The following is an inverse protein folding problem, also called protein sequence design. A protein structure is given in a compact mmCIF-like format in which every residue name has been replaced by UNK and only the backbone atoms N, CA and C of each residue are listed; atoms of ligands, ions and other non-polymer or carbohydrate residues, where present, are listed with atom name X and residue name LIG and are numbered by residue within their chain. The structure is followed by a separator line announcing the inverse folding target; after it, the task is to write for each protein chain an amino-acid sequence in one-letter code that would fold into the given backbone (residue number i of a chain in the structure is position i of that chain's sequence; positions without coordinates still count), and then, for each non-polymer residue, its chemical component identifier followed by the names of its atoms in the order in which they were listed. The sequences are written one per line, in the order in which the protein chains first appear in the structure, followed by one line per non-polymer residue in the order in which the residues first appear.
data_IF_513597131552
#
_entry.id   IF_513597131552
#
_cell.length_a   1.000
_cell.length_b   1.000
_cell.length_c   1.000
_cell.angle_alpha   90.00
_cell.angle_beta   90.00
_cell.angle_gamma   90.00
#
_symmetry.space_group_name_H-M   'P 1'
#
loop_
_entity.id
_entity.type
_entity.pdbx_description
1 polymer ?
#
# COMPACT_ATOMS: atom_id res chain seq x y z
N UNK A 1 24.82 4.23 -33.88
CA UNK A 1 23.49 5.23 -33.26
C UNK A 1 23.76 5.77 -32.07
N UNK A 2 23.28 7.18 -32.42
CA UNK A 2 23.33 8.31 -31.40
C UNK A 2 23.43 8.23 -30.18
N UNK A 3 24.45 8.33 -29.15
CA UNK A 3 23.72 8.00 -27.99
C UNK A 3 23.09 8.82 -27.34
N UNK A 4 22.12 8.62 -26.73
CA UNK A 4 20.95 8.95 -25.91
C UNK A 4 21.28 10.34 -24.57
N UNK A 5 21.78 11.68 -24.67
CA UNK A 5 22.12 12.51 -23.90
C UNK A 5 22.13 11.83 -22.22
N UNK A 6 22.94 12.04 -21.56
CA UNK A 6 22.66 11.52 -20.18
C UNK A 6 21.58 12.35 -19.62
N UNK A 7 20.26 11.83 -18.99
CA UNK A 7 19.26 12.66 -18.97
C UNK A 7 19.66 13.77 -17.58
N UNK A 8 19.67 15.27 -17.15
CA UNK A 8 19.60 16.19 -16.04
C UNK A 8 18.32 15.34 -15.10
N UNK A 9 18.54 16.16 -13.98
CA UNK A 9 17.41 16.00 -13.15
C UNK A 9 16.21 16.29 -13.64
N UNK A 10 16.16 17.82 -14.03
CA UNK A 10 15.06 18.59 -14.80
C UNK A 10 14.03 17.57 -15.51
N UNK A 11 14.54 16.87 -16.78
CA UNK A 11 13.93 15.96 -17.80
C UNK A 11 14.17 15.29 -17.07
N UNK A 12 14.50 14.33 -15.70
CA UNK A 12 13.87 12.98 -15.34
C UNK A 12 12.82 13.22 -14.74
N UNK A 13 12.87 14.65 -13.54
CA UNK A 13 11.51 14.85 -13.10
C UNK A 13 10.52 15.46 -13.73
N UNK A 14 10.51 15.49 -14.86
CA UNK A 14 9.46 15.88 -15.77
C UNK A 14 9.13 14.37 -16.79
N UNK A 15 9.93 14.15 -16.76
CA UNK A 15 9.58 12.29 -17.72
C UNK A 15 8.58 11.37 -15.99
N UNK A 16 9.22 11.74 -14.92
CA UNK A 16 8.24 10.81 -13.59
C UNK A 16 6.88 11.79 -13.48
N UNK A 17 6.96 12.96 -13.92
CA UNK A 17 5.31 13.66 -13.62
C UNK A 17 4.46 12.89 -14.68
N UNK A 18 5.00 12.90 -15.76
CA UNK A 18 4.60 12.42 -17.11
C UNK A 18 3.79 11.03 -17.04
N UNK A 19 4.69 10.37 -16.64
CA UNK A 19 4.83 8.75 -16.82
C UNK A 19 3.73 8.22 -15.40
N UNK A 20 3.83 9.03 -14.46
CA UNK A 20 2.97 8.68 -13.43
C UNK A 20 1.40 8.98 -13.36
N UNK A 21 1.48 10.48 -14.49
CA UNK A 21 -0.03 11.06 -14.85
C UNK A 21 -0.75 9.96 -16.14
N UNK A 22 0.08 9.21 -17.01
CA UNK A 22 -0.50 9.11 -18.32
C UNK A 22 -1.71 7.94 -18.05
N UNK A 23 -2.70 7.89 -19.21
CA UNK A 23 -3.55 6.85 -18.50
C UNK A 23 -3.16 5.41 -18.48
N UNK A 24 -2.22 4.93 -18.68
CA UNK A 24 -1.56 3.33 -18.82
C UNK A 24 -0.80 3.23 -17.30
N UNK A 25 -0.47 4.11 -16.44
CA UNK A 25 0.14 3.80 -15.53
C UNK A 25 -0.65 4.70 -14.67
N UNK A 26 -1.73 5.63 -14.59
CA UNK A 26 -2.65 6.42 -13.30
C UNK A 26 -3.80 5.87 -12.56
N UNK A 27 -3.31 4.79 -12.69
CA UNK A 27 -4.22 3.72 -12.12
C UNK A 27 -3.65 2.69 -11.33
N UNK A 28 -2.14 2.47 -11.50
CA UNK A 28 -1.40 1.25 -10.35
C UNK A 28 -1.20 2.12 -9.53
N UNK A 29 -1.22 0.99 -8.48
CA UNK A 29 -0.70 1.39 -7.05
C UNK A 29 0.56 2.12 -6.80
N UNK A 30 1.06 3.20 -7.25
CA UNK A 30 2.46 3.57 -7.35
C UNK A 30 2.75 4.21 -6.21
N UNK A 31 3.82 4.59 -5.53
CA UNK A 31 4.47 5.27 -4.28
C UNK A 31 5.69 5.98 -5.23
N UNK A 32 6.14 6.81 -5.18
CA UNK A 32 7.01 7.44 -5.37
C UNK A 32 7.83 8.00 -4.20
N UNK A 33 9.39 7.42 -4.05
CA UNK A 33 10.41 8.00 -2.61
C UNK A 33 11.31 8.85 -3.00
N UNK A 34 11.37 9.81 -2.75
CA UNK A 34 11.95 10.84 -2.82
C UNK A 34 13.14 10.68 -1.36
N UNK A 35 14.80 10.15 -2.30
CA UNK A 35 15.45 10.35 -0.94
C UNK A 35 16.67 11.64 -1.01
N UNK A 36 16.35 12.44 -1.96
CA UNK A 36 17.61 13.64 -1.93
C UNK A 36 16.16 15.03 -2.27
N UNK A 37 16.52 15.85 -1.10
CA UNK A 37 15.54 16.94 -0.92
C UNK A 37 15.54 17.64 -2.61
N UNK A 38 16.97 17.92 -3.27
CA UNK A 38 16.81 18.72 -4.35
C UNK A 38 16.29 18.10 -5.46
N UNK A 39 16.12 16.72 -5.44
CA UNK A 39 14.96 16.19 -6.46
C UNK A 39 13.56 16.16 -6.42
N UNK A 40 13.30 16.03 -4.74
CA UNK A 40 11.80 16.28 -4.32
C UNK A 40 11.09 18.06 -4.67
N UNK A 41 12.66 18.70 -4.44
CA UNK A 41 12.05 20.32 -4.70
C UNK A 41 11.69 20.54 -6.17
N UNK A 42 12.36 19.72 -6.98
CA UNK A 42 12.54 19.36 -8.59
C UNK A 42 11.41 19.02 -9.20
N UNK A 43 10.68 18.55 -8.19
CA UNK A 43 9.54 17.54 -8.44
C UNK A 43 7.94 18.65 -8.14
N UNK A 44 8.34 19.39 -7.05
CA UNK A 44 7.27 20.50 -6.33
C UNK A 44 7.67 21.52 -7.69
N UNK A 45 8.23 21.86 -7.56
CA UNK A 45 8.37 23.15 -8.98
C UNK A 45 7.90 22.73 -10.06
N UNK A 46 8.04 21.07 -10.45
CA UNK A 46 7.46 20.83 -12.17
C UNK A 46 6.04 20.77 -11.41
N UNK A 47 5.46 20.29 -10.35
CA UNK A 47 4.23 19.92 -10.50
C UNK A 47 3.79 21.75 -10.26
N UNK A 48 4.04 22.49 -9.99
CA UNK A 48 3.83 23.84 -9.96
C UNK A 48 3.09 24.80 -11.03
N UNK A 49 5.22 24.34 -11.88
CA UNK A 49 4.95 25.29 -13.15
C UNK A 49 4.22 24.37 -14.40
N UNK A 50 3.75 22.96 -14.30
CA UNK A 50 2.90 22.46 -15.08
C UNK A 50 1.25 23.05 -14.83
N UNK A 51 0.76 23.17 -13.69
CA UNK A 51 -0.63 23.59 -13.01
C UNK A 51 -1.53 21.92 -13.25
N UNK A 52 -0.57 21.15 -12.90
CA UNK A 52 -1.30 19.71 -13.32
C UNK A 52 -1.24 19.43 -11.78
N UNK A 53 -2.54 19.11 -10.82
CA UNK A 53 -2.37 18.46 -9.43
C UNK A 53 -1.84 17.26 -9.81
N UNK A 54 -0.98 16.67 -8.74
CA UNK A 54 -0.59 15.10 -8.75
C UNK A 54 -1.85 14.73 -8.77
N UNK A 55 -1.98 13.57 -9.14
CA UNK A 55 -2.69 12.39 -9.98
C UNK A 55 -3.03 11.56 -8.87
N UNK A 56 -4.85 11.09 -8.68
CA UNK A 56 -5.20 10.88 -7.12
C UNK A 56 -4.84 9.77 -6.92
N UNK A 57 -4.31 9.03 -5.93
CA UNK A 57 -4.19 7.74 -5.23
C UNK A 57 -2.51 7.27 -5.49
N UNK A 58 -1.61 8.13 -5.92
CA UNK A 58 -0.44 8.35 -5.95
C UNK A 58 0.07 8.55 -4.42
N UNK A 59 0.85 7.82 -3.95
CA UNK A 59 1.70 8.07 -2.68
C UNK A 59 2.92 8.79 -2.82
N UNK A 60 3.97 9.89 -2.66
CA UNK A 60 5.21 10.85 -2.49
C UNK A 60 5.29 10.61 -1.05
N UNK A 61 6.69 9.71 -1.00
CA UNK A 61 7.27 9.51 0.27
C UNK A 61 8.50 10.15 0.35
N UNK A 62 8.84 10.99 1.69
CA UNK A 62 10.25 11.40 1.52
C UNK A 62 11.13 11.06 2.75
N UNK A 63 12.35 10.47 2.47
CA UNK A 63 13.15 9.92 3.55
C UNK A 63 14.69 11.12 3.47
N UNK A 64 14.30 11.97 4.05
CA UNK A 64 15.57 13.02 4.48
C UNK A 64 16.22 12.72 5.84
N UNK A 65 17.48 13.17 5.79
CA UNK A 65 18.09 13.12 7.33
C UNK A 65 17.74 14.86 7.85
N UNK A 66 17.63 14.64 9.09
CA UNK A 66 16.93 15.92 9.88
C UNK A 66 18.05 15.58 10.92
N UNK A 67 18.51 17.07 11.30
CA UNK A 67 19.66 17.14 12.39
C UNK A 67 19.56 16.94 13.81
N UNK A 68 17.80 16.67 13.90
CA UNK A 68 17.40 16.01 15.10
C UNK A 68 17.70 14.32 15.28
N UNK A 69 18.01 13.93 14.48
CA UNK A 69 18.21 12.66 13.94
C UNK A 69 19.35 11.50 14.91
N UNK A 70 20.07 12.18 14.78
CA UNK A 70 21.56 12.24 15.51
C UNK A 70 21.70 11.67 16.96
N UNK A 71 21.29 10.52 17.70
CA UNK A 71 20.77 10.31 19.11
C UNK A 71 22.33 9.73 18.75
N UNK A 72 23.60 9.54 19.85
CA UNK A 72 24.53 9.15 19.62
C UNK A 72 24.42 7.75 20.15
N UNK A 73 24.54 7.11 19.26
CA UNK A 73 25.01 5.20 18.88
C UNK A 73 23.61 4.75 18.61
N UNK A 74 22.76 5.10 18.08
CA UNK A 74 21.72 4.80 17.20
C UNK A 74 21.82 4.91 15.38
N UNK A 75 22.49 4.34 15.00
CA UNK A 75 22.36 4.12 12.84
C UNK A 75 21.09 3.78 12.85
N UNK A 76 20.40 5.33 12.52
CA UNK A 76 18.82 5.11 11.84
C UNK A 76 19.42 4.38 9.98
N UNK A 77 18.60 3.59 9.96
CA UNK A 77 18.81 2.49 8.80
C UNK A 77 17.61 3.63 8.15
N UNK A 78 18.24 4.18 6.91
CA UNK A 78 17.57 5.33 6.16
C UNK A 78 17.78 5.09 4.40
N UNK A 79 16.98 5.79 3.42
CA UNK A 79 16.79 5.95 1.78
C UNK A 79 16.65 4.56 2.27
N UNK A 80 17.01 4.20 0.53
CA UNK A 80 16.51 2.85 0.10
C UNK A 80 17.28 1.52 0.75
N UNK A 81 17.94 1.71 2.25
CA UNK A 81 17.92 0.64 3.64
C UNK A 81 16.48 0.35 4.52
N UNK A 82 16.12 1.51 4.46
CA UNK A 82 15.03 1.44 5.37
C UNK A 82 13.98 1.20 4.35
N UNK A 83 13.86 0.83 3.35
CA UNK A 83 12.77 -0.11 2.75
C UNK A 83 12.16 -1.23 3.02
N UNK A 84 11.06 -1.64 3.38
CA UNK A 84 10.75 -2.93 3.81
C UNK A 84 11.19 -3.76 2.09
N UNK A 85 11.67 -4.67 2.13
CA UNK A 85 11.72 -5.37 0.97
C UNK A 85 11.07 -6.83 0.89
N UNK A 86 10.68 -6.84 2.08
CA UNK A 86 9.20 -7.84 2.26
C UNK A 86 7.98 -8.05 2.78
N UNK A 87 7.22 -8.53 3.15
CA UNK A 87 5.69 -8.21 3.64
C UNK A 87 5.85 -7.86 4.92
N UNK A 88 6.25 -7.35 5.69
CA UNK A 88 6.56 -8.07 7.28
C UNK A 88 5.84 -6.32 7.53
N UNK A 89 5.23 -5.29 6.84
CA UNK A 89 4.58 -4.59 7.16
C UNK A 89 3.32 -4.49 7.08
N UNK A 90 2.56 -5.42 6.57
CA UNK A 90 1.72 -6.23 6.17
C UNK A 90 0.93 -7.38 7.46
N UNK A 91 1.84 -7.56 8.09
CA UNK A 91 1.72 -9.00 9.05
C UNK A 91 0.49 -8.90 10.02
N UNK A 92 0.07 -7.51 10.50
CA UNK A 92 -0.76 -7.23 10.85
C UNK A 92 -2.32 -7.60 10.52
N UNK A 93 -2.68 -7.11 9.06
CA UNK A 93 -3.36 -7.21 8.46
C UNK A 93 -3.34 -8.99 7.92
N UNK A 94 -2.17 -9.51 7.70
CA UNK A 94 -2.27 -10.69 7.41
C UNK A 94 -2.65 -11.52 8.43
N UNK A 95 -2.56 -11.59 9.62
CA UNK A 95 -2.40 -11.63 10.65
C UNK A 95 -4.53 -11.80 11.27
N UNK A 96 -4.59 -10.59 10.74
CA UNK A 96 -6.28 -10.41 11.33
C UNK A 96 -6.67 -11.07 10.00
N UNK A 97 -6.84 -11.33 8.38
CA UNK A 97 -7.07 -11.92 7.77
C UNK A 97 -7.28 -13.08 7.84
N UNK A 98 -5.69 -13.89 8.15
CA UNK A 98 -5.79 -15.39 8.75
C UNK A 98 -6.55 -15.89 9.88
N UNK A 99 -7.05 -15.05 10.71
CA UNK A 99 -7.64 -15.37 12.23
C UNK A 99 -9.07 -15.57 11.91
N UNK A 100 -9.44 -14.12 10.56
CA UNK A 100 -10.93 -14.12 10.18
C UNK A 100 -11.61 -15.87 9.81
N UNK A 101 -10.65 -16.05 8.66
CA UNK A 101 -10.68 -17.42 7.87
C UNK A 101 -10.58 -18.42 8.77
N UNK A 102 -9.40 -18.64 9.56
CA UNK A 102 -9.31 -20.08 10.57
C UNK A 102 -10.75 -20.23 11.17
N UNK A 103 -11.44 -19.20 11.92
CA UNK A 103 -12.27 -18.87 12.93
C UNK A 103 -14.11 -18.83 11.85
N UNK A 104 -13.75 -18.43 10.60
CA UNK A 104 -15.06 -18.50 10.02
C UNK A 104 -15.84 -17.49 10.05
N UNK A 105 -14.97 -16.37 10.31
CA UNK A 105 -15.60 -15.14 10.67
C UNK A 105 -16.08 -14.10 9.66
N UNK A 106 -15.98 -14.80 8.21
CA UNK A 106 -16.22 -14.14 7.16
C UNK A 106 -17.43 -13.08 6.87
N UNK A 107 -18.72 -14.02 7.52
CA UNK A 107 -20.03 -13.79 7.54
C UNK A 107 -20.56 -13.57 6.08
N UNK A 108 -21.15 -12.49 6.13
CA UNK A 108 -22.25 -11.55 4.68
C UNK A 108 -21.28 -10.88 3.90
N UNK A 109 -21.47 -10.57 2.53
CA UNK A 109 -20.87 -9.60 1.88
C UNK A 109 -20.86 -8.34 2.55
N UNK A 110 -20.57 -7.43 2.48
CA UNK A 110 -20.84 -6.16 3.14
C UNK A 110 -21.50 -5.04 2.21
N UNK A 111 -21.91 -5.40 0.73
CA UNK A 111 -22.31 -4.81 -0.17
C UNK A 111 -23.77 -5.28 -0.90
N UNK A 112 -23.63 -7.17 -1.30
CA UNK A 112 -24.89 -7.67 -1.24
C UNK A 112 -25.34 -8.20 -0.18
N UNK A 113 -25.17 -8.72 1.25
CA UNK A 113 -25.93 -9.06 2.07
C UNK A 113 -25.39 -10.75 1.65
N UNK A 114 -25.71 -11.48 0.72
CA UNK A 114 -25.27 -12.76 0.77
C UNK A 114 -24.02 -13.49 1.57
N UNK A 115 -24.07 -14.56 1.46
CA UNK A 115 -23.23 -15.01 2.76
C UNK A 115 -21.72 -15.52 1.66
N UNK A 116 -20.40 -15.36 2.67
CA UNK A 116 -19.31 -15.48 1.76
C UNK A 116 -18.77 -17.17 2.24
N UNK A 117 -19.00 -17.80 1.21
CA UNK A 117 -18.73 -18.91 1.34
C UNK A 117 -17.46 -19.55 1.44
N UNK A 118 -16.92 -20.20 2.75
CA UNK A 118 -15.44 -20.50 2.76
C UNK A 118 -15.12 -21.42 1.49
N UNK A 119 -13.37 -21.05 1.24
CA UNK A 119 -13.04 -21.30 0.10
C UNK A 119 -13.49 -21.71 -1.53
N UNK A 120 -14.79 -20.65 -1.75
CA UNK A 120 -14.98 -20.49 -3.14
C UNK A 120 -15.33 -18.79 -3.10
N UNK A 121 -14.57 -18.45 -4.15
CA UNK A 121 -14.21 -16.76 -4.93
C UNK A 121 -13.32 -16.49 -4.30
N UNK A 122 -13.34 -14.96 -4.67
CA UNK A 122 -12.41 -13.71 -4.19
C UNK A 122 -13.40 -13.05 -3.15
N UNK A 123 -12.97 -13.12 -1.73
CA UNK A 123 -13.52 -12.25 -1.04
C UNK A 123 -12.08 -11.34 -0.41
N UNK A 124 -12.55 -10.07 -0.89
CA UNK A 124 -11.68 -9.20 -0.41
C UNK A 124 -12.34 -8.44 1.35
N UNK A 125 -10.80 -8.45 2.40
CA UNK A 125 -10.87 -7.92 3.42
C UNK A 125 -10.93 -6.03 3.60
N UNK A 126 -11.19 -5.67 4.41
CA UNK A 126 -10.75 -4.07 4.57
C UNK A 126 -9.44 -4.69 5.47
N UNK A 127 -8.64 -3.23 5.44
CA UNK A 127 -7.33 -2.91 5.55
C UNK A 127 -7.49 -2.64 7.07
N UNK A 128 -8.27 -1.74 7.37
CA UNK A 128 -8.01 -0.85 8.57
C UNK A 128 -8.27 -1.73 10.09
N UNK A 129 -7.37 -1.80 11.27
CA UNK A 129 -7.42 -2.60 11.87
C UNK A 129 -8.71 -2.59 13.03
N UNK A 130 -9.00 -3.61 13.47
CA UNK A 130 -10.24 -3.72 13.94
C UNK A 130 -11.27 -4.09 13.32
N UNK A 131 -11.53 -3.51 12.05
CA UNK A 131 -12.91 -4.04 10.73
C UNK A 131 -12.26 -4.94 10.27
N UNK A 132 -13.52 -6.17 10.38
CA UNK A 132 -13.59 -7.00 9.70
C UNK A 132 -14.60 -7.50 8.50
N UNK A 133 -14.95 -5.97 8.19
CA UNK A 133 -15.58 -5.94 6.83
C UNK A 133 -15.08 -6.68 5.21
N UNK A 134 -15.88 -7.70 5.19
CA UNK A 134 -15.55 -8.54 3.87
C UNK A 134 -16.64 -8.71 2.92
N UNK A 135 -15.93 -8.90 1.58
CA UNK A 135 -17.00 -9.00 0.45
C UNK A 135 -16.53 -9.65 -0.54
N UNK A 136 -17.27 -9.99 -1.98
CA UNK A 136 -16.59 -10.39 -3.20
C UNK A 136 -16.04 -9.16 -3.36
N UNK A 137 -14.99 -9.67 -4.07
CA UNK A 137 -14.05 -8.68 -4.99
C UNK A 137 -14.78 -7.88 -6.35
N UNK A 138 -15.70 -8.20 -6.88
CA UNK A 138 -16.57 -7.79 -7.40
C UNK A 138 -17.37 -6.87 -7.00
N UNK A 139 -17.86 -7.15 -6.07
CA UNK A 139 -19.03 -6.06 -5.08
C UNK A 139 -18.36 -4.86 -4.50
N UNK A 140 -17.00 -5.46 -4.53
CA UNK A 140 -15.96 -3.93 -3.93
C UNK A 140 -15.50 -3.30 -4.77
N UNK A 141 -15.32 -3.83 -6.06
CA UNK A 141 -14.61 -3.20 -7.42
C UNK A 141 -15.87 -1.79 -7.71
N UNK A 142 -17.08 -2.29 -7.92
CA UNK A 142 -18.22 -1.57 -8.66
C UNK A 142 -18.74 -0.87 -7.30
N UNK A 143 -18.27 -1.09 -5.81
CA UNK A 143 -18.73 -0.03 -5.17
C UNK A 143 -17.69 0.89 -5.43
N UNK A 144 -16.74 0.54 -5.43
CA UNK A 144 -15.68 1.46 -5.26
C UNK A 144 -15.25 2.46 -6.52
N UNK A 145 -16.17 1.90 -8.03
CA UNK A 145 -16.49 2.78 -9.06
C UNK A 145 -17.70 3.37 -9.64
N UNK A 146 -18.43 3.21 -8.20
CA UNK A 146 -19.87 3.64 -8.33
C UNK A 146 -19.74 5.54 -8.10
N UNK A 147 -19.90 5.76 -9.13
CA UNK A 147 -19.97 7.55 -9.41
C UNK A 147 -19.05 7.56 -10.54
N UNK A 148 -17.99 6.50 -10.61
CA UNK A 148 -17.16 6.70 -11.86
C UNK A 148 -17.58 6.45 -13.18
N UNK A 149 -18.04 7.55 -14.03
CA UNK A 149 -18.78 7.02 -15.57
C UNK A 149 -17.39 7.34 -16.52
N UNK A 150 -16.15 6.77 -15.95
CA UNK A 150 -15.22 7.33 -17.50
C UNK A 150 -14.79 5.95 -18.04
N UNK A 151 -15.62 4.38 -17.08
CA UNK A 151 -15.32 3.12 -17.88
C UNK A 151 -14.27 2.63 -17.59
N UNK A 152 -13.59 3.40 -16.53
CA UNK A 152 -12.26 2.84 -15.89
C UNK A 152 -13.14 1.27 -15.14
N UNK A 153 -12.30 0.12 -14.97
CA UNK A 153 -12.14 -0.94 -14.75
C UNK A 153 -11.33 -1.45 -13.26
N UNK A 154 -10.51 -0.48 -13.16
CA UNK A 154 -9.49 -0.76 -12.08
C UNK A 154 -9.60 -0.13 -10.89
N UNK A 155 -10.28 -0.12 -9.55
CA UNK A 155 -10.34 0.97 -8.38
C UNK A 155 -9.14 1.35 -8.25
N UNK A 156 -8.93 2.79 -7.60
CA UNK A 156 -7.71 3.49 -6.99
C UNK A 156 -7.76 3.24 -5.83
N UNK A 157 -9.01 3.77 -5.00
CA UNK A 157 -9.44 3.89 -3.85
C UNK A 157 -10.83 3.32 -3.79
N UNK A 158 -11.40 2.57 -2.38
CA UNK A 158 -12.59 3.00 -1.89
C UNK A 158 -13.28 3.30 -0.62
N UNK A 159 -14.09 3.34 0.33
CA UNK A 159 -14.19 3.68 1.14
C UNK A 159 -15.07 2.39 1.55
N UNK A 160 -15.03 2.05 3.21
CA UNK A 160 -15.45 0.69 4.16
C UNK A 160 -16.90 1.15 4.20
N UNK A 161 -17.85 0.72 3.96
CA UNK A 161 -19.14 0.84 4.36
C UNK A 161 -19.21 0.86 5.18
N UNK A 162 -18.56 -0.24 6.17
CA UNK A 162 -19.36 -0.68 7.69
C UNK A 162 -17.78 0.03 8.73
N UNK A 163 -16.71 0.54 8.46
CA UNK A 163 -15.82 1.45 8.96
C UNK A 163 -15.68 3.16 8.65
N UNK A 164 -15.87 3.19 7.87
CA UNK A 164 -16.08 4.75 6.61
C UNK A 164 -14.47 4.81 6.47
N UNK A 165 -13.70 3.89 6.91
CA UNK A 165 -12.11 4.62 6.46
C UNK A 165 -11.40 4.45 4.98
N UNK A 166 -10.78 5.27 4.62
CA UNK A 166 -10.64 5.17 3.09
C UNK A 166 -9.59 3.83 2.47
N UNK A 167 -9.68 3.26 1.97
CA UNK A 167 -8.96 2.08 1.56
C UNK A 167 -8.33 2.05 -0.09
N UNK A 168 -6.86 1.84 -0.01
CA UNK A 168 -6.28 1.49 -0.71
C UNK A 168 -6.33 0.64 -1.58
N UNK A 169 -7.04 0.60 -2.41
CA UNK A 169 -7.16 -0.68 -3.64
C UNK A 169 -6.42 -1.67 -3.64
N UNK A 170 -4.82 -1.49 -4.18
CA UNK A 170 -3.74 -1.98 -4.40
C UNK A 170 -3.33 -2.71 -2.87
N UNK A 171 -3.66 -2.27 -1.90
CA UNK A 171 -3.37 -2.38 -0.46
C UNK A 171 -4.01 -3.58 0.39
N UNK A 172 -5.39 -3.77 -0.38
CA UNK A 172 -6.42 -4.81 -0.28
C UNK A 172 -6.07 -6.20 -1.28
N UNK A 173 -5.81 -5.61 -2.57
CA UNK A 173 -5.36 -6.64 -3.59
C UNK A 173 -4.08 -7.21 -3.26
N UNK A 174 -2.86 -6.57 -2.65
CA UNK A 174 -1.79 -7.47 -2.23
C UNK A 174 -2.43 -8.53 -0.91
N UNK A 175 -2.97 -8.06 -0.16
CA UNK A 175 -3.62 -9.75 1.08
C UNK A 175 -3.99 -10.48 0.49
N UNK A 176 -5.22 -9.99 -0.54
CA UNK A 176 -5.87 -11.30 -1.36
C UNK A 176 -4.84 -12.10 -2.24
N UNK A 177 -4.32 -11.65 -3.02
CA UNK A 177 -3.25 -12.15 -3.63
C UNK A 177 -2.48 -13.18 -2.33
N UNK A 178 -1.67 -12.45 -1.08
CA UNK A 178 -1.17 -13.04 -0.37
C UNK A 178 -1.70 -14.35 0.45
N UNK A 179 -3.11 -13.94 0.28
CA UNK A 179 -3.69 -15.17 0.99
C UNK A 179 -4.28 -16.38 0.05
N UNK A 180 -4.58 -16.07 -1.26
CA UNK A 180 -5.04 -17.08 -1.92
C UNK A 180 -3.66 -17.69 -2.71
N UNK A 181 -2.65 -17.37 -3.12
CA UNK A 181 -1.47 -17.43 -3.86
C UNK A 181 -0.12 -17.83 -3.17
N UNK A 182 -0.15 -17.37 -2.06
CA UNK A 182 1.07 -16.91 -1.61
C UNK A 182 1.31 -17.35 0.32
N UNK A 183 0.68 -18.18 0.40
CA UNK A 183 0.20 -19.28 1.83
C UNK A 183 1.72 -19.17 2.70
N UNK A 184 2.90 -19.74 1.83
CA UNK A 184 4.45 -20.20 2.54
C UNK A 184 4.99 -18.70 2.43
N UNK A 185 4.63 -17.47 2.06
CA UNK A 185 5.32 -16.18 2.32
C UNK A 185 3.84 -15.84 3.35
N UNK A 186 3.00 -15.91 3.68
CA UNK A 186 2.08 -15.56 4.11
C UNK A 186 2.91 -15.81 6.25
N UNK A 187 2.83 -17.43 5.66
CA UNK A 187 3.20 -18.19 7.22
C UNK A 187 4.57 -17.53 7.78
N UNK A 188 5.59 -17.75 6.57
CA UNK A 188 6.63 -16.75 7.04
C UNK A 188 6.74 -15.48 7.82
N UNK A 189 5.80 -14.96 7.08
CA UNK A 189 5.57 -13.15 7.41
C UNK A 189 5.35 -13.33 9.27
N UNK A 190 3.81 -14.01 9.02
CA UNK A 190 2.98 -14.44 10.79
C UNK A 190 4.48 -14.99 11.53
N UNK A 191 5.46 -15.74 11.20
CA UNK A 191 6.29 -16.40 12.20
C UNK A 191 7.48 -15.55 12.45
N UNK A 192 7.93 -14.60 11.49
CA UNK A 192 8.86 -13.60 12.30
C UNK A 192 8.53 -12.80 13.01
N UNK A 193 6.95 -12.40 12.52
CA UNK A 193 6.38 -10.63 13.15
C UNK A 193 6.52 -11.39 14.58
N UNK A 194 5.73 -13.24 15.08
CA UNK A 194 5.65 -13.26 16.31
C UNK A 194 6.96 -13.48 17.17
N UNK A 195 8.13 -13.94 16.30
CA UNK A 195 9.34 -13.73 16.99
C UNK A 195 9.60 -12.46 17.23
N UNK A 196 9.67 -11.20 16.82
CA UNK A 196 10.09 -10.05 17.09
C UNK A 196 8.90 -9.31 18.00
N UNK A 197 7.77 -9.70 18.01
CA UNK A 197 6.89 -9.70 19.15
C UNK A 197 7.68 -10.37 20.67
N UNK A 198 7.76 -11.42 20.82
CA UNK A 198 8.29 -12.50 21.90
C UNK A 198 9.78 -11.57 21.94
N UNK A 199 10.92 -11.12 21.42
CA UNK A 199 11.81 -10.26 21.51
C UNK A 199 11.45 -9.31 22.39
N UNK A 200 11.00 -8.43 21.57
CA UNK A 200 10.47 -7.14 22.41
C UNK A 200 9.63 -7.07 23.62
N UNK A 201 8.83 -8.07 24.02
CA UNK A 201 8.49 -8.20 25.33
C UNK A 201 9.70 -8.40 26.35
N UNK A 202 10.53 -9.66 25.87
CA UNK A 202 11.65 -10.04 27.03
C UNK A 202 12.57 -8.55 27.03
N UNK A 203 12.70 -7.94 26.12
CA UNK A 203 13.52 -6.36 26.21
C UNK A 203 12.62 -5.63 27.20
N UNK A 204 11.77 -5.66 26.80
CA UNK A 204 10.50 -4.56 27.85
C UNK A 204 10.46 -5.00 29.32
N UNK A 205 11.08 -5.98 29.46
CA UNK A 205 11.03 -7.09 31.21
C UNK A 205 11.96 -6.49 31.79
N UNK A 206 13.26 -5.97 31.31
CA UNK A 206 14.30 -5.66 31.66
C UNK A 206 14.88 -4.16 32.04
N UNK A 207 13.88 -3.22 32.57
CA UNK A 207 13.96 -1.92 32.57
C UNK A 207 13.17 -1.59 34.12
#
# INVERSE_FOLDING_TARGET
MPRRPIPNLASVIANIHILTGVPSLARLPLNVHFLAEDAYTAWQHRLESAQEPRRQGLRVLTDFADAVDEVPGQTLVRGIHALPVDYQPMAEYLDKARSIIEFEQQGCCVHCAQDLESDNGLHALCPHDGCQAMGHLVCWSQHALSGDRSGHVIPNQCACPSCGGGIRWGDMMKELSLRIRGEAEVDQVLKRAKKAKKKAAASGKTS
#
